data_IF_699461321590
#
_entry.id   IF_699461321590
#
_cell.length_a   1.000
_cell.length_b   1.000
_cell.length_c   1.000
_cell.angle_alpha   90.00
_cell.angle_beta   90.00
_cell.angle_gamma   90.00
#
_symmetry.space_group_name_H-M   'P 1'
#
loop_
_entity.id
_entity.type
_entity.pdbx_description
1 polymer ?
#
# COMPACT_ATOMS: atom_id res chain seq x y z
N UNK A 1 11.81 -53.03 53.66
CA UNK A 1 12.33 -52.33 54.21
C UNK A 1 12.68 -51.35 53.33
N UNK A 2 12.69 -49.88 53.33
CA UNK A 2 11.48 -48.97 53.51
C UNK A 2 11.90 -48.41 51.94
N UNK A 3 10.65 -48.01 51.07
CA UNK A 3 10.46 -47.56 49.58
C UNK A 3 10.18 -45.81 50.14
N UNK A 4 11.48 -45.09 49.96
CA UNK A 4 10.76 -43.30 49.79
C UNK A 4 10.35 -43.09 48.48
N UNK A 5 9.12 -42.70 48.20
CA UNK A 5 8.90 -41.94 47.57
C UNK A 5 8.98 -40.59 47.36
N UNK A 6 10.01 -39.94 46.69
CA UNK A 6 9.80 -38.50 46.72
C UNK A 6 8.85 -37.98 45.74
N UNK A 7 7.70 -37.20 46.14
CA UNK A 7 6.96 -36.66 45.80
C UNK A 7 7.08 -35.41 45.26
N UNK A 8 7.61 -35.28 44.04
CA UNK A 8 7.96 -33.67 43.62
C UNK A 8 6.64 -32.87 43.05
N UNK A 9 6.62 -32.48 44.79
CA UNK A 9 4.82 -31.18 44.32
C UNK A 9 5.60 -30.25 43.10
N UNK A 10 5.05 -30.55 41.66
CA UNK A 10 5.63 -29.34 40.61
C UNK A 10 4.37 -28.43 41.14
N UNK A 11 5.16 -27.34 41.93
CA UNK A 11 4.28 -25.83 41.81
C UNK A 11 3.93 -25.54 40.85
N UNK A 12 2.78 -25.51 40.19
CA UNK A 12 1.94 -24.90 39.23
C UNK A 12 2.21 -23.31 39.15
N UNK A 13 3.41 -22.80 38.62
CA UNK A 13 3.71 -21.86 38.43
C UNK A 13 2.79 -21.04 37.60
N UNK A 14 2.21 -20.11 37.92
CA UNK A 14 0.98 -19.07 36.92
C UNK A 14 2.23 -18.84 35.74
N UNK A 15 1.91 -19.51 34.55
CA UNK A 15 2.41 -19.31 33.38
C UNK A 15 2.06 -17.96 33.10
N UNK A 16 2.70 -16.91 33.85
CA UNK A 16 1.91 -15.48 33.24
C UNK A 16 2.02 -15.72 31.80
N UNK A 17 1.16 -15.44 31.23
CA UNK A 17 1.17 -15.15 30.01
C UNK A 17 1.67 -13.71 29.82
N UNK A 18 2.68 -13.13 29.61
CA UNK A 18 3.21 -12.19 29.68
C UNK A 18 2.92 -11.66 28.25
N UNK A 19 1.55 -10.72 28.09
CA UNK A 19 1.46 -9.84 26.87
C UNK A 19 2.79 -9.22 26.48
N UNK A 20 2.69 -9.58 25.26
CA UNK A 20 3.94 -9.22 24.64
C UNK A 20 3.56 -7.90 23.69
N UNK A 21 3.97 -6.63 24.18
CA UNK A 21 3.58 -5.37 24.04
C UNK A 21 5.01 -4.81 23.32
N UNK A 22 4.97 -4.62 21.95
CA UNK A 22 6.26 -4.18 20.87
C UNK A 22 6.21 -2.71 20.70
N UNK A 23 6.42 -1.94 21.24
CA UNK A 23 6.30 -0.17 20.25
C UNK A 23 7.12 -0.38 19.34
N UNK A 24 6.87 -0.24 18.08
CA UNK A 24 8.01 -0.27 16.79
C UNK A 24 7.43 0.98 15.41
N UNK A 25 7.95 1.42 15.06
CA UNK A 25 7.53 2.14 13.52
C UNK A 25 9.09 2.81 13.02
N UNK A 26 8.59 3.24 11.89
CA UNK A 26 9.52 4.52 10.91
C UNK A 26 9.61 5.97 10.75
N UNK A 27 10.76 6.30 10.87
CA UNK A 27 10.97 7.66 10.72
C UNK A 27 11.68 7.76 9.26
N UNK A 28 11.45 8.56 8.41
CA UNK A 28 11.55 8.68 7.22
C UNK A 28 11.31 10.22 6.67
N UNK A 29 11.95 10.98 6.11
CA UNK A 29 12.49 11.94 6.21
C UNK A 29 13.39 12.79 4.78
N UNK A 30 13.37 13.62 4.03
CA UNK A 30 14.58 14.01 2.90
C UNK A 30 14.16 15.11 2.51
N UNK A 31 14.98 15.53 1.32
CA UNK A 31 15.17 17.13 0.86
C UNK A 31 14.44 16.49 -0.85
N UNK A 32 13.60 16.92 -1.07
CA UNK A 32 12.89 16.94 -2.38
C UNK A 32 13.10 18.14 -3.24
N UNK A 33 13.46 17.94 -4.51
CA UNK A 33 13.46 19.18 -5.46
C UNK A 33 12.16 18.47 -6.53
N UNK A 34 11.45 19.35 -7.13
CA UNK A 34 10.38 19.05 -8.01
C UNK A 34 10.58 20.51 -9.23
N UNK A 35 9.63 19.82 -10.61
CA UNK A 35 9.28 20.84 -11.51
C UNK A 35 7.94 20.25 -12.30
N UNK A 36 7.05 20.86 -12.09
CA UNK A 36 5.57 20.55 -12.92
C UNK A 36 5.30 21.66 -14.40
N UNK A 37 5.55 21.37 -15.45
CA UNK A 37 5.04 22.63 -16.63
C UNK A 37 3.57 21.74 -17.19
N UNK A 38 2.33 22.80 -17.30
CA UNK A 38 1.57 22.53 -17.97
C UNK A 38 1.71 23.02 -19.31
N UNK A 39 1.20 21.99 -20.11
CA UNK A 39 0.55 22.73 -21.63
C UNK A 39 -0.69 22.94 -21.52
N UNK A 40 -1.21 23.96 -22.11
CA UNK A 40 -3.18 23.95 -22.85
C UNK A 40 -2.58 24.43 -24.07
N UNK A 41 -3.41 23.68 -25.39
CA UNK A 41 -2.74 24.34 -26.76
C UNK A 41 -1.91 23.97 -27.02
N UNK A 42 -0.45 23.67 -26.61
CA UNK A 42 0.54 23.29 -27.17
C UNK A 42 1.44 24.44 -26.65
N UNK A 43 0.95 25.33 -25.66
CA UNK A 43 1.98 26.79 -25.37
C UNK A 43 1.88 26.21 -23.78
N UNK A 44 2.97 26.64 -22.72
CA UNK A 44 2.95 26.56 -21.38
C UNK A 44 2.01 27.91 -20.80
N UNK A 45 1.09 26.86 -19.95
CA UNK A 45 0.44 27.66 -19.44
C UNK A 45 0.87 28.03 -17.77
N UNK A 46 1.52 27.14 -17.29
CA UNK A 46 2.11 27.07 -15.91
C UNK A 46 3.12 26.24 -15.13
N UNK A 47 3.83 26.70 -14.96
CA UNK A 47 5.17 26.24 -14.56
C UNK A 47 5.45 26.32 -12.84
N UNK A 48 5.66 25.14 -11.95
CA UNK A 48 5.39 24.83 -10.74
C UNK A 48 7.17 24.57 -10.34
N UNK A 49 7.54 24.91 -9.42
CA UNK A 49 9.18 24.57 -9.21
C UNK A 49 8.63 24.97 -7.69
N UNK A 50 9.41 23.93 -6.98
CA UNK A 50 9.86 23.81 -5.39
C UNK A 50 11.03 22.99 -4.77
N UNK A 51 10.91 23.38 -3.45
CA UNK A 51 12.19 22.37 -2.71
C UNK A 51 11.35 22.64 -1.75
N UNK A 52 11.79 21.22 -0.98
CA UNK A 52 10.94 21.44 0.44
C UNK A 52 12.15 20.18 1.15
N UNK A 53 11.64 20.47 2.74
CA UNK A 53 12.16 19.02 3.48
C UNK A 53 10.88 18.47 3.77
N UNK A 54 10.80 17.56 3.68
CA UNK A 54 9.37 16.39 3.36
C UNK A 54 9.56 15.21 4.38
N UNK A 55 8.44 15.14 5.15
CA UNK A 55 8.24 13.71 5.89
C UNK A 55 7.74 12.55 4.87
N UNK A 56 8.72 11.41 4.53
CA UNK A 56 8.18 10.64 3.38
C UNK A 56 6.85 9.36 4.22
N UNK A 57 6.35 9.58 5.37
CA UNK A 57 5.09 9.04 5.87
C UNK A 57 5.58 8.03 7.46
N UNK A 58 6.25 9.09 7.92
CA UNK A 58 6.78 8.65 8.98
C UNK A 58 5.75 8.11 9.93
N UNK A 59 6.11 6.96 11.08
CA UNK A 59 4.82 6.26 11.70
C UNK A 59 5.29 5.78 12.64
N UNK A 60 4.24 5.43 13.69
CA UNK A 60 4.67 5.00 15.09
C UNK A 60 3.03 4.12 15.41
N UNK A 61 3.99 2.78 16.34
CA UNK A 61 2.82 1.57 16.41
C UNK A 61 3.17 0.95 17.45
N UNK A 62 1.92 0.69 18.14
CA UNK A 62 1.92 -0.71 19.53
C UNK A 62 1.26 -1.87 19.06
N UNK A 63 1.64 -2.76 19.26
CA UNK A 63 1.03 -3.71 18.79
C UNK A 63 1.80 -4.95 19.99
N UNK A 64 0.13 -6.03 19.82
CA UNK A 64 0.84 -7.07 20.47
C UNK A 64 -0.39 -8.22 20.31
N UNK A 65 0.36 -9.44 21.79
CA UNK A 65 -0.60 -10.75 21.39
C UNK A 65 -0.14 -10.99 22.72
N UNK A 66 -1.42 -12.28 22.90
CA UNK A 66 -1.63 -13.26 24.34
C UNK A 66 -2.45 -14.13 23.64
N UNK A 67 -1.53 -15.41 24.53
CA UNK A 67 -1.88 -16.53 24.20
C UNK A 67 -3.25 -17.08 24.86
N UNK A 68 -4.08 -17.59 24.41
CA UNK A 68 -5.31 -17.91 24.97
C UNK A 68 -5.49 -19.61 24.59
N UNK A 69 -4.29 -20.62 24.83
CA UNK A 69 -4.44 -21.87 25.00
C UNK A 69 -4.30 -22.38 23.70
N UNK A 70 -4.30 -23.26 23.47
CA UNK A 70 -5.24 -23.95 22.54
C UNK A 70 -4.66 -23.88 20.79
N UNK A 71 -3.49 -22.91 20.86
CA UNK A 71 -2.83 -22.64 20.14
C UNK A 71 -3.75 -21.52 19.21
N UNK A 72 -4.31 -20.52 20.44
CA UNK A 72 -5.59 -19.80 19.78
C UNK A 72 -4.54 -18.55 20.71
N UNK A 73 -4.55 -17.12 19.33
CA UNK A 73 -4.00 -16.01 20.55
C UNK A 73 -5.29 -14.67 20.08
N UNK A 74 -5.15 -14.23 21.11
CA UNK A 74 -5.67 -12.37 21.03
C UNK A 74 -4.18 -11.44 20.38
N UNK A 75 -4.68 -10.96 19.64
CA UNK A 75 -3.76 -9.83 18.58
C UNK A 75 -4.79 -8.39 18.43
N UNK A 76 -3.71 -7.64 18.86
CA UNK A 76 -4.08 -6.39 18.47
C UNK A 76 -3.31 -5.37 18.05
N UNK A 77 -3.44 -4.42 17.17
CA UNK A 77 -2.30 -3.04 16.49
C UNK A 77 -3.16 -1.98 16.72
N UNK A 78 -2.31 -0.77 17.53
CA UNK A 78 -2.54 0.70 17.17
C UNK A 78 -1.46 1.20 16.59
N UNK A 79 -1.65 1.64 15.06
CA UNK A 79 -0.38 2.09 14.66
C UNK A 79 -0.99 4.00 13.96
N UNK A 80 -0.29 5.08 14.08
CA UNK A 80 -0.40 6.02 13.68
C UNK A 80 0.74 6.80 12.66
N UNK A 81 0.49 7.74 11.81
CA UNK A 81 1.29 8.63 11.61
C UNK A 81 1.32 9.39 12.28
N UNK A 82 2.59 9.82 12.14
CA UNK A 82 3.80 10.63 13.05
C UNK A 82 4.73 11.52 12.36
N UNK A 83 4.57 12.26 11.23
CA UNK A 83 5.06 13.09 10.50
C UNK A 83 6.09 13.99 11.38
N UNK A 84 7.39 13.70 11.67
CA UNK A 84 8.36 14.52 11.81
C UNK A 84 8.41 16.16 11.39
N UNK A 85 7.88 15.89 10.72
CA UNK A 85 7.11 18.01 10.82
C UNK A 85 6.03 17.98 11.81
N UNK A 86 5.42 17.39 12.01
CA UNK A 86 4.28 18.26 13.46
C UNK A 86 2.80 18.08 12.63
N UNK A 87 2.79 17.77 11.38
CA UNK A 87 1.48 17.63 10.74
C UNK A 87 0.45 17.40 10.60
N UNK A 88 0.94 15.52 11.55
CA UNK A 88 -0.10 14.43 11.75
C UNK A 88 -1.03 14.68 12.98
N UNK A 89 -2.44 14.28 12.62
CA UNK A 89 -2.99 14.35 14.71
C UNK A 89 -3.81 13.17 14.57
N UNK A 90 -4.11 12.60 15.68
CA UNK A 90 -5.10 11.64 16.00
C UNK A 90 -4.74 10.29 15.92
N UNK A 91 -5.23 9.03 16.60
CA UNK A 91 -4.98 7.53 16.83
C UNK A 91 -5.62 6.88 16.18
N UNK A 92 -4.82 5.70 15.58
CA UNK A 92 -5.63 4.51 14.84
C UNK A 92 -5.62 5.32 12.99
N UNK A 93 -4.56 6.02 12.69
CA UNK A 93 -5.23 7.01 11.51
C UNK A 93 -4.58 5.78 10.46
N UNK A 94 -3.74 4.76 10.68
CA UNK A 94 -3.12 3.58 10.09
C UNK A 94 -3.35 2.42 10.34
N UNK A 95 -2.80 1.11 10.12
CA UNK A 95 -3.91 0.17 10.43
C UNK A 95 -3.63 -0.40 11.74
N UNK A 96 -4.69 -0.28 12.35
CA UNK A 96 -5.32 -0.79 13.70
C UNK A 96 -6.90 -1.55 14.04
N UNK A 97 -6.04 -2.83 14.93
CA UNK A 97 -7.21 -3.59 14.81
C UNK A 97 -7.27 -4.27 16.06
N UNK A 98 -8.44 -4.86 16.32
CA UNK A 98 -8.19 -6.51 17.13
C UNK A 98 -8.93 -7.54 16.52
N UNK A 99 -8.21 -8.91 16.73
CA UNK A 99 -8.54 -9.47 16.07
C UNK A 99 -8.18 -11.05 16.82
N UNK A 100 -8.72 -11.81 16.23
CA UNK A 100 -7.77 -13.77 16.83
C UNK A 100 -6.80 -14.43 15.69
N UNK A 101 -5.74 -15.08 15.94
CA UNK A 101 -5.41 -15.56 15.38
C UNK A 101 -5.54 -17.73 15.52
N UNK A 102 -5.15 -18.64 15.13
CA UNK A 102 -5.03 -19.66 15.28
C UNK A 102 -5.07 -20.43 14.09
N UNK A 103 -5.01 -22.34 14.13
CA UNK A 103 -5.08 -22.80 13.08
C UNK A 103 -6.04 -22.73 12.23
N UNK A 104 -7.13 -21.88 12.58
CA UNK A 104 -7.87 -21.69 11.48
C UNK A 104 -7.59 -20.17 10.71
N UNK A 105 -6.45 -19.70 10.68
CA UNK A 105 -6.36 -18.38 10.07
C UNK A 105 -6.10 -17.19 11.11
N UNK A 106 -6.41 -16.13 10.50
CA UNK A 106 -6.70 -14.84 11.37
C UNK A 106 -8.00 -14.20 10.86
N UNK A 107 -8.73 -13.53 12.07
CA UNK A 107 -9.73 -13.09 11.66
C UNK A 107 -9.35 -11.42 12.23
N UNK A 108 -9.91 -10.12 11.65
CA UNK A 108 -9.18 -8.98 12.19
C UNK A 108 -10.31 -7.92 11.78
N UNK A 109 -10.79 -7.49 12.73
CA UNK A 109 -11.67 -5.77 12.96
C UNK A 109 -11.14 -4.53 13.29
N UNK A 110 -11.43 -3.43 12.46
CA UNK A 110 -11.41 -1.61 12.84
C UNK A 110 -10.62 -1.35 11.68
N UNK A 111 -9.79 -0.37 11.41
CA UNK A 111 -9.44 0.27 10.56
C UNK A 111 -8.17 -0.43 9.69
N UNK A 112 -8.53 -1.44 8.90
CA UNK A 112 -7.65 -2.54 8.11
C UNK A 112 -7.36 -1.86 6.69
N UNK A 113 -6.32 -2.43 5.88
CA UNK A 113 -5.89 -1.98 4.81
C UNK A 113 -6.36 -2.97 4.20
N UNK A 114 -6.89 -2.52 3.01
CA UNK A 114 -7.83 -3.62 2.07
C UNK A 114 -6.65 -4.17 1.26
N UNK A 115 -7.73 -5.70 1.19
CA UNK A 115 -6.48 -6.44 0.50
C UNK A 115 -5.63 -5.87 -0.72
N UNK A 116 -5.98 -5.01 -2.04
CA UNK A 116 -5.85 -4.09 -2.99
C UNK A 116 -4.87 -3.23 -1.80
N UNK A 117 -4.62 -2.65 -1.05
CA UNK A 117 -3.87 -1.97 -0.64
C UNK A 117 -2.28 -2.88 -0.23
N UNK A 118 -2.79 -3.91 0.07
CA UNK A 118 -1.67 -5.24 1.08
C UNK A 118 -1.12 -5.72 -0.29
N UNK A 119 -1.30 -5.46 -1.82
CA UNK A 119 -0.72 -6.13 -2.87
C UNK A 119 -0.11 -4.70 -2.87
N UNK A 120 -0.11 -3.65 -2.74
CA UNK A 120 0.59 -2.38 -3.10
C UNK A 120 1.94 -2.19 -2.83
N UNK A 121 2.66 -3.37 -1.64
CA UNK A 121 4.24 -3.35 -1.15
C UNK A 121 4.95 -3.83 -2.29
N UNK A 122 3.92 -4.96 -3.17
CA UNK A 122 4.82 -5.44 -4.51
C UNK A 122 4.60 -4.45 -5.79
N UNK A 123 4.02 -3.65 -5.68
CA UNK A 123 3.97 -2.40 -6.83
C UNK A 123 4.58 -0.99 -6.91
N UNK A 124 4.50 -0.51 -5.67
CA UNK A 124 5.15 0.78 -5.47
C UNK A 124 6.21 0.56 -3.91
N UNK A 125 7.56 0.53 -4.29
CA UNK A 125 9.03 0.63 -3.47
C UNK A 125 9.65 1.55 -2.87
N UNK A 126 8.90 2.82 -3.24
CA UNK A 126 9.53 3.69 -3.45
C UNK A 126 9.23 4.67 -1.95
N UNK A 127 9.88 5.99 -1.69
CA UNK A 127 9.35 6.48 -0.52
C UNK A 127 9.60 8.22 -0.97
N UNK A 128 8.42 8.87 -1.03
CA UNK A 128 8.76 10.43 -0.89
C UNK A 128 7.99 11.46 0.11
N UNK A 129 7.91 12.71 -0.22
CA UNK A 129 6.85 13.22 0.50
C UNK A 129 5.84 13.20 0.00
N UNK A 130 4.26 13.75 0.19
CA UNK A 130 3.44 13.73 -0.22
C UNK A 130 3.08 14.98 -1.59
N UNK A 131 3.94 15.71 -1.78
CA UNK A 131 3.89 16.66 -2.98
C UNK A 131 4.46 16.19 -4.42
N UNK A 132 5.20 15.05 -3.76
CA UNK A 132 6.21 14.41 -4.83
C UNK A 132 5.75 13.23 -5.40
N UNK A 133 4.91 12.39 -4.23
CA UNK A 133 4.20 11.14 -4.66
C UNK A 133 4.09 10.93 -5.82
N UNK A 134 3.13 11.05 -6.57
CA UNK A 134 2.70 10.93 -8.45
C UNK A 134 4.43 11.03 -9.09
N UNK A 135 5.35 11.99 -8.66
CA UNK A 135 6.67 11.53 -9.79
C UNK A 135 7.77 10.28 -9.16
N UNK A 136 7.79 10.38 -7.80
CA UNK A 136 8.81 9.96 -7.31
C UNK A 136 8.34 8.61 -6.55
N UNK A 137 7.59 8.21 -6.43
CA UNK A 137 6.18 6.70 -6.53
C UNK A 137 6.05 6.43 -7.30
N UNK A 138 5.23 5.26 -7.73
CA UNK A 138 4.47 4.29 -8.64
C UNK A 138 2.89 4.50 -7.91
N UNK A 139 2.90 5.74 -7.50
CA UNK A 139 1.55 5.73 -6.33
C UNK A 139 -0.03 6.05 -7.56
N UNK A 140 0.28 6.07 -8.32
CA UNK A 140 -0.91 7.03 -9.60
C UNK A 140 -1.53 5.26 -9.95
N UNK A 141 -1.12 3.98 -10.03
CA UNK A 141 -1.97 2.53 -9.90
C UNK A 141 -2.11 2.45 -8.42
N UNK A 142 -1.71 2.97 -6.93
CA UNK A 142 -2.12 3.14 -6.16
C UNK A 142 -3.05 3.87 -5.95
N UNK A 143 -3.78 4.72 -6.33
CA UNK A 143 -4.96 5.63 -6.07
C UNK A 143 -6.13 4.90 -5.20
N UNK A 144 -6.73 3.50 -5.84
CA UNK A 144 -7.66 2.85 -5.01
C UNK A 144 -7.49 2.32 -3.90
N UNK A 145 -5.99 2.20 -3.28
CA UNK A 145 -5.95 1.53 -2.15
C UNK A 145 -6.11 2.68 -1.32
N UNK A 146 -7.24 2.06 -0.48
CA UNK A 146 -7.60 2.39 0.70
C UNK A 146 -7.54 1.66 2.18
N UNK A 147 -7.70 1.76 3.28
CA UNK A 147 -8.18 1.99 4.66
C UNK A 147 -9.97 1.69 4.89
N UNK A 148 -10.32 0.55 5.50
CA UNK A 148 -11.58 0.54 6.41
C UNK A 148 -11.58 0.32 7.15
N UNK A 149 -12.98 0.79 7.87
CA UNK A 149 -13.20 -0.07 8.90
C UNK A 149 -14.39 -0.94 8.71
N UNK A 150 -13.91 -2.02 8.87
CA UNK A 150 -14.09 -3.41 8.18
C UNK A 150 -13.67 -5.15 9.21
N UNK A 151 -14.08 -5.90 8.76
CA UNK A 151 -13.89 -7.39 9.08
C UNK A 151 -12.62 -7.61 7.94
N UNK A 152 -11.98 -8.51 8.66
CA UNK A 152 -11.36 -9.41 7.32
C UNK A 152 -10.77 -10.64 7.88
N UNK A 153 -10.49 -11.72 7.00
CA UNK A 153 -10.52 -13.24 7.24
C UNK A 153 -9.26 -13.09 6.53
N UNK A 154 -8.26 -13.86 7.05
CA UNK A 154 -6.98 -14.27 6.16
C UNK A 154 -6.59 -15.70 6.70
N UNK A 155 -6.34 -16.35 5.88
CA UNK A 155 -6.61 -18.29 5.84
C UNK A 155 -5.26 -18.12 6.08
N UNK A 156 -4.72 -19.55 7.13
CA UNK A 156 -3.25 -20.08 6.61
C UNK A 156 -2.63 -20.76 5.39
N UNK A 157 -1.60 -20.82 5.21
CA UNK A 157 -0.74 -20.88 4.30
C UNK A 157 -0.60 -22.16 3.59
N UNK A 158 -1.09 -23.10 3.22
CA UNK A 158 -1.50 -23.95 2.36
C UNK A 158 -0.61 -24.20 0.92
N UNK A 159 0.83 -25.57 0.99
CA UNK A 159 0.97 -25.54 -0.25
C UNK A 159 1.34 -24.09 -1.36
N UNK A 160 1.51 -23.31 -0.08
CA UNK A 160 2.42 -21.91 -0.82
C UNK A 160 1.50 -20.97 -1.31
N UNK A 161 -0.42 -21.46 -1.08
CA UNK A 161 -1.36 -20.35 -1.23
C UNK A 161 -2.00 -20.30 0.02
N UNK A 162 -2.07 -18.49 0.15
CA UNK A 162 -2.95 -18.28 0.95
C UNK A 162 -4.21 -17.45 0.18
N UNK A 163 -5.32 -17.38 1.07
CA UNK A 163 -6.54 -16.46 0.79
C UNK A 163 -6.95 -15.53 1.77
N UNK A 164 -7.27 -14.18 1.16
CA UNK A 164 -8.17 -13.23 2.39
C UNK A 164 -9.70 -13.01 1.52
N UNK A 165 -10.30 -12.71 2.58
CA UNK A 165 -11.51 -11.71 2.12
C UNK A 165 -11.91 -11.02 3.18
N UNK A 166 -12.57 -9.52 2.98
CA UNK A 166 -12.74 -8.84 3.66
C UNK A 166 -14.21 -7.79 3.22
N UNK A 167 -14.89 -7.42 4.28
CA UNK A 167 -16.31 -6.37 4.03
C UNK A 167 -15.88 -5.91 5.11
N UNK A 168 -16.05 -3.91 4.14
CA UNK A 168 -16.85 -2.91 5.19
C UNK A 168 -18.24 -2.51 4.83
N UNK A 169 -18.97 -2.56 6.15
CA UNK A 169 -20.20 -2.54 5.94
C UNK A 169 -20.58 -1.08 5.14
N UNK A 170 -21.73 -0.79 5.18
CA UNK A 170 -22.52 0.28 4.38
C UNK A 170 -22.57 1.22 5.76
N UNK A 171 -22.93 1.10 6.97
CA UNK A 171 -23.28 2.16 7.61
C UNK A 171 -21.68 2.70 8.08
N UNK A 172 -20.30 1.78 8.61
CA UNK A 172 -19.27 2.56 8.15
C UNK A 172 -18.84 3.03 7.25
N UNK A 173 -19.29 3.12 5.87
CA UNK A 173 -18.63 3.53 5.25
C UNK A 173 -19.28 4.69 3.86
N UNK A 174 -20.67 5.02 5.14
CA UNK A 174 -21.72 6.10 4.30
C UNK A 174 -21.86 5.86 3.17
N UNK A 175 -21.69 7.48 2.31
CA UNK A 175 -22.17 7.49 1.14
C UNK A 175 -21.74 6.72 0.18
N UNK A 176 -20.61 5.99 0.62
CA UNK A 176 -19.81 5.03 -0.36
C UNK A 176 -20.46 3.44 -0.42
N UNK A 177 -20.92 3.38 0.60
CA UNK A 177 -21.87 2.03 0.50
C UNK A 177 -20.80 0.74 0.96
N UNK A 178 -21.37 -0.27 0.86
CA UNK A 178 -20.75 -1.60 1.51
C UNK A 178 -19.36 -1.69 0.34
N UNK A 179 -18.58 -2.65 0.68
CA UNK A 179 -17.50 -2.89 -0.14
C UNK A 179 -16.70 -4.39 0.36
N UNK A 180 -16.74 -5.20 -1.07
CA UNK A 180 -16.06 -6.53 -0.83
C UNK A 180 -14.92 -6.43 -1.09
N UNK A 181 -14.10 -7.32 -0.86
CA UNK A 181 -12.47 -7.34 -1.33
C UNK A 181 -12.17 -9.23 -1.36
N UNK A 182 -11.50 -9.32 -2.05
CA UNK A 182 -10.98 -10.89 -1.83
C UNK A 182 -9.85 -10.68 -2.91
N UNK A 183 -9.18 -11.62 -2.05
CA UNK A 183 -7.92 -11.99 -2.57
C UNK A 183 -7.09 -13.32 -2.54
N UNK A 184 -5.90 -13.69 -3.31
CA UNK A 184 -5.16 -14.94 -3.43
C UNK A 184 -3.52 -15.03 -3.46
N UNK A 185 -2.88 -15.28 -2.84
CA UNK A 185 -2.11 -15.39 -3.00
C UNK A 185 -1.17 -16.56 -3.05
N UNK A 186 0.55 -16.52 -4.38
CA UNK A 186 0.91 -17.50 -4.43
C UNK A 186 2.07 -17.17 -4.26
N UNK A 187 3.46 -18.09 -3.43
CA UNK A 187 4.33 -18.23 -3.51
C UNK A 187 5.57 -19.43 -3.20
N UNK A 188 6.56 -19.40 -3.90
CA UNK A 188 7.38 -20.82 -4.02
C UNK A 188 8.47 -20.58 -4.35
N UNK A 189 9.94 -20.55 -4.06
CA UNK A 189 11.25 -20.46 -4.02
C UNK A 189 11.26 -19.09 -4.26
N UNK A 190 10.75 -18.00 -4.12
CA UNK A 190 11.06 -16.58 -4.31
C UNK A 190 10.46 -15.93 -5.52
N UNK A 191 9.52 -16.94 -6.03
CA UNK A 191 8.27 -16.41 -7.08
C UNK A 191 7.08 -15.99 -6.01
N UNK A 192 6.37 -15.58 -6.75
CA UNK A 192 5.34 -14.94 -6.22
C UNK A 192 4.20 -14.48 -7.47
N UNK A 193 2.81 -14.72 -6.78
CA UNK A 193 1.85 -14.14 -7.64
C UNK A 193 0.50 -13.91 -6.58
N UNK A 194 0.31 -12.54 -6.82
CA UNK A 194 -1.01 -12.11 -6.15
C UNK A 194 -2.15 -11.20 -6.88
N UNK A 195 -3.20 -12.24 -6.77
CA UNK A 195 -4.80 -11.22 -7.15
C UNK A 195 -5.56 -10.48 -6.14
N UNK A 196 -5.74 -9.46 -6.40
CA UNK A 196 -6.21 -8.63 -5.10
C UNK A 196 -7.70 -8.15 -5.96
N UNK A 197 -9.26 -8.36 -5.98
CA UNK A 197 -10.17 -7.82 -6.05
C UNK A 197 -10.80 -6.92 -5.19
N UNK A 198 -11.42 -5.62 -5.27
CA UNK A 198 -12.14 -5.05 -4.67
C UNK A 198 -13.53 -4.72 -5.27
N UNK A 199 -14.51 -4.52 -4.66
CA UNK A 199 -16.46 -4.45 -5.50
C UNK A 199 -16.47 -3.45 -4.36
N UNK A 200 -17.07 -2.24 -4.88
CA UNK A 200 -17.84 -1.00 -4.00
C UNK A 200 -18.84 -0.57 -4.44
N UNK A 201 -20.19 -0.54 -3.76
CA UNK A 201 -21.46 0.01 -4.52
C UNK A 201 -21.18 1.35 -4.94
N UNK A 202 -21.14 2.11 -4.05
CA UNK A 202 -20.53 3.84 -4.74
C UNK A 202 -18.51 4.22 -4.60
N UNK A 203 -18.39 5.07 -5.68
CA UNK A 203 -17.29 5.33 -5.24
C UNK A 203 -16.85 6.73 -5.91
N UNK A 204 -15.70 7.50 -5.68
CA UNK A 204 -15.11 8.32 -6.50
C UNK A 204 -14.78 7.54 -7.84
N UNK A 205 -14.98 8.34 -9.05
CA UNK A 205 -14.22 8.39 -10.16
C UNK A 205 -12.94 8.12 -10.27
N UNK A 206 -13.24 7.68 -11.72
CA UNK A 206 -11.40 7.12 -11.81
C UNK A 206 -10.62 8.86 -12.49
N UNK A 207 -9.43 8.59 -12.87
CA UNK A 207 -8.61 10.12 -13.07
C UNK A 207 -9.28 11.39 -13.72
N UNK A 208 -10.18 10.32 -14.96
CA UNK A 208 -10.76 11.13 -16.38
C UNK A 208 -11.94 11.69 -15.44
N UNK A 209 -12.45 11.48 -14.78
CA UNK A 209 -13.48 12.13 -14.05
C UNK A 209 -13.92 12.92 -11.99
N UNK A 210 -12.49 12.99 -12.02
CA UNK A 210 -12.21 13.86 -10.53
C UNK A 210 -13.36 14.08 -9.59
N UNK A 211 -13.81 13.97 -8.64
CA UNK A 211 -15.24 14.37 -7.88
C UNK A 211 -16.59 14.10 -8.32
N UNK A 212 -16.86 13.26 -9.60
CA UNK A 212 -17.70 12.81 -9.92
C UNK A 212 -18.09 11.63 -9.45
N UNK A 213 -19.07 11.17 -8.83
CA UNK A 213 -19.13 9.70 -7.80
C UNK A 213 -19.65 8.78 -8.83
N UNK A 214 -19.30 7.49 -8.89
CA UNK A 214 -19.79 6.59 -9.51
C UNK A 214 -20.20 5.19 -8.34
N UNK A 215 -21.10 4.62 -9.68
CA UNK A 215 -21.58 3.21 -8.86
C UNK A 215 -21.04 1.95 -9.46
N UNK A 216 -20.67 1.22 -8.58
CA UNK A 216 -20.68 -0.49 -8.98
C UNK A 216 -18.67 -0.32 -9.74
N UNK A 217 -17.87 0.33 -8.26
CA UNK A 217 -16.54 0.91 -8.75
C UNK A 217 -16.06 -1.05 -8.76
N UNK A 218 -15.37 -1.49 -9.38
CA UNK A 218 -14.57 -2.80 -9.41
C UNK A 218 -13.20 -2.14 -9.70
N UNK A 219 -12.34 -2.68 -8.87
CA UNK A 219 -10.90 -3.12 -9.34
C UNK A 219 -10.55 -4.54 -9.17
N UNK A 220 -9.45 -4.67 -10.24
CA UNK A 220 -8.84 -6.43 -10.14
C UNK A 220 -7.60 -5.94 -10.39
N UNK A 221 -6.34 -6.38 -10.01
CA UNK A 221 -5.28 -6.60 -9.72
C UNK A 221 -4.59 -7.62 -9.65
N UNK A 222 -3.42 -7.99 -10.90
CA UNK A 222 -2.97 -9.02 -10.43
C UNK A 222 -1.16 -8.29 -10.69
N UNK A 223 -0.73 -9.13 -9.38
CA UNK A 223 0.81 -8.30 -9.34
C UNK A 223 1.66 -10.02 -9.31
N UNK A 224 2.38 -10.33 -10.10
CA UNK A 224 3.46 -11.53 -10.36
C UNK A 224 4.95 -10.98 -10.37
N UNK A 225 5.49 -11.61 -9.88
CA UNK A 225 7.64 -11.01 -9.31
C UNK A 225 8.17 -12.76 -9.32
N UNK A 226 9.23 -12.41 -8.77
CA UNK A 226 10.49 -12.81 -7.85
C UNK A 226 11.17 -11.83 -7.27
N UNK A 227 11.38 -12.50 -5.60
CA UNK A 227 11.87 -11.59 -4.65
C UNK A 227 13.10 -13.02 -3.91
N UNK A 228 14.04 -12.43 -4.41
CA UNK A 228 15.19 -13.12 -3.13
C UNK A 228 16.16 -12.30 -2.94
N UNK A 229 17.42 -12.71 -1.73
CA UNK A 229 18.34 -12.02 -1.27
C UNK A 229 19.14 -10.74 -1.80
N UNK A 230 19.11 -10.95 -3.44
CA UNK A 230 20.11 -10.19 -4.07
C UNK A 230 18.84 -9.66 -5.32
N UNK A 231 17.56 -10.11 -6.07
CA UNK A 231 16.90 -9.67 -7.28
C UNK A 231 15.96 -9.55 -6.67
N UNK A 232 15.34 -8.39 -7.11
CA UNK A 232 13.66 -7.90 -6.56
C UNK A 232 12.85 -7.96 -8.17
N UNK A 233 11.94 -8.46 -9.01
CA UNK A 233 11.39 -8.09 -10.12
C UNK A 233 10.02 -8.24 -9.69
N UNK A 234 8.99 -7.15 -10.00
CA UNK A 234 7.57 -7.51 -9.60
C UNK A 234 6.55 -6.33 -11.02
N UNK A 235 5.81 -7.60 -11.70
CA UNK A 235 4.92 -6.39 -12.55
C UNK A 235 3.23 -6.84 -11.83
N UNK A 236 2.76 -5.77 -12.46
CA UNK A 236 1.44 -5.31 -11.81
C UNK A 236 0.68 -4.44 -13.08
N UNK A 237 -0.52 -5.60 -13.56
CA UNK A 237 -1.81 -4.99 -14.05
C UNK A 237 -3.15 -4.99 -13.22
N UNK A 238 -3.61 -3.64 -13.64
CA UNK A 238 -4.59 -3.24 -12.57
C UNK A 238 -5.79 -3.02 -13.67
N UNK A 239 -6.85 -3.60 -13.65
CA UNK A 239 -8.42 -2.82 -14.60
C UNK A 239 -9.07 -2.12 -13.19
N UNK A 240 -9.57 -1.28 -13.75
CA UNK A 240 -10.84 -0.88 -12.92
C UNK A 240 -11.82 -0.15 -13.82
N UNK A 241 -13.16 -0.62 -13.40
CA UNK A 241 -14.12 0.06 -14.32
C UNK A 241 -15.69 0.17 -12.94
N UNK A 242 -15.96 0.99 -13.57
CA UNK A 242 -17.76 1.55 -13.00
C UNK A 242 -18.45 2.16 -14.01
N UNK A 243 -19.74 3.23 -13.04
CA UNK A 243 -20.77 3.64 -14.02
C UNK A 243 -20.80 4.85 -13.44
N UNK A 244 -20.63 5.78 -14.03
CA UNK A 244 -20.68 7.50 -13.83
C UNK A 244 -22.72 7.83 -13.35
N UNK A 245 -22.49 8.25 -12.50
CA UNK A 245 -24.34 9.07 -11.85
C UNK A 245 -24.40 9.89 -13.08
N UNK A 246 -24.53 9.40 -14.52
CA UNK A 246 -25.01 10.72 -15.08
C UNK A 246 -26.32 10.17 -15.65
N UNK A 247 -27.00 10.93 -17.05
CA UNK A 247 -28.04 10.43 -17.15
C UNK A 247 -28.15 9.36 -18.00
N UNK A 248 -26.64 8.86 -18.82
CA UNK A 248 -26.71 7.41 -19.27
C UNK A 248 -25.80 6.76 -18.60
N UNK A 249 -25.57 6.96 -17.18
CA UNK A 249 -25.33 5.58 -16.53
C UNK A 249 -23.73 5.04 -17.62
N UNK A 250 -22.97 6.27 -17.91
CA UNK A 250 -21.94 6.21 -18.47
C UNK A 250 -20.77 4.95 -18.15
N UNK A 251 -20.60 3.86 -19.10
CA UNK A 251 -19.29 2.97 -18.33
C UNK A 251 -17.77 3.91 -18.66
N UNK A 252 -17.50 3.98 -17.20
CA UNK A 252 -15.75 4.17 -17.11
C UNK A 252 -15.04 3.22 -16.38
N UNK A 253 -13.86 3.27 -17.43
CA UNK A 253 -12.76 2.44 -17.41
C UNK A 253 -11.21 2.83 -17.34
N UNK A 254 -10.37 2.26 -16.90
CA UNK A 254 -9.22 2.58 -17.23
C UNK A 254 -7.74 1.07 -16.90
N UNK A 255 -7.37 1.18 -17.87
CA UNK A 255 -5.85 0.05 -16.77
C UNK A 255 -4.84 0.42 -16.73
N UNK A 256 -4.09 0.26 -15.80
CA UNK A 256 -2.78 0.49 -15.38
C UNK A 256 -1.94 -0.30 -15.57
N UNK A 257 -0.68 -0.27 -15.84
CA UNK A 257 0.48 -1.35 -15.60
C UNK A 257 1.99 -0.75 -14.76
N UNK A 258 2.37 -1.72 -13.88
CA UNK A 258 4.06 -1.45 -13.44
C UNK A 258 4.66 -2.24 -13.34
N UNK A 259 6.11 -2.04 -13.30
CA UNK A 259 6.86 -2.88 -13.17
C UNK A 259 8.11 -2.17 -12.74
N UNK A 260 8.45 -2.83 -11.31
CA UNK A 260 10.16 -2.79 -10.87
C UNK A 260 10.92 -3.69 -11.17
N UNK A 261 12.09 -3.37 -11.17
CA UNK A 261 13.23 -4.22 -10.65
C UNK A 261 14.34 -3.45 -10.10
N UNK A 262 14.97 -4.37 -9.31
CA UNK A 262 16.15 -4.21 -8.12
C UNK A 262 17.45 -5.07 -8.02
N UNK A 263 18.38 -4.85 -8.12
CA UNK A 263 19.74 -6.10 -7.72
C UNK A 263 20.41 -5.36 -6.64
N UNK A 264 20.40 -5.68 -5.32
CA UNK A 264 21.21 -5.12 -4.26
C UNK A 264 22.73 -6.09 -4.95
N UNK A 265 23.88 -5.30 -4.33
CA UNK A 265 25.28 -4.92 -4.92
C UNK A 265 25.93 -4.67 -3.06
N UNK A 266 26.17 -5.23 -2.65
CA UNK A 266 26.17 -5.39 -1.00
C UNK A 266 25.77 -4.27 -0.23
N UNK A 267 26.22 -3.28 0.06
CA UNK A 267 24.96 -2.30 0.61
C UNK A 267 24.24 -1.27 -0.10
N UNK A 268 24.29 -1.44 -1.70
CA UNK A 268 23.54 -1.32 -2.79
C UNK A 268 22.92 -1.36 -3.21
N UNK A 269 21.63 -1.14 -3.09
CA UNK A 269 20.47 -1.49 -4.22
C UNK A 269 19.66 -0.54 -5.12
N UNK A 270 20.48 -0.25 -6.00
CA UNK A 270 19.79 0.21 -7.07
C UNK A 270 18.33 -0.48 -7.80
N UNK A 271 17.44 0.97 -8.18
CA UNK A 271 16.41 -0.15 -8.39
C UNK A 271 15.59 0.86 -9.92
N UNK A 272 15.12 1.09 -10.40
CA UNK A 272 14.04 0.88 -11.83
C UNK A 272 12.76 0.93 -11.03
N UNK A 273 11.79 1.46 -11.76
CA UNK A 273 10.32 1.69 -12.26
C UNK A 273 9.47 2.18 -13.70
N UNK A 274 8.89 1.56 -14.06
CA UNK A 274 8.33 2.04 -14.91
C UNK A 274 6.61 1.51 -14.88
N UNK A 275 5.85 2.68 -14.98
CA UNK A 275 4.49 3.13 -14.90
C UNK A 275 3.78 3.54 -16.44
N UNK A 276 2.38 3.10 -16.70
CA UNK A 276 1.65 2.96 -17.61
C UNK A 276 0.25 3.14 -17.24
N UNK A 277 -0.10 4.42 -17.69
CA UNK A 277 -1.89 4.16 -17.27
C UNK A 277 -2.22 4.47 -18.74
N UNK A 278 -2.97 3.38 -19.60
CA UNK A 278 -3.45 3.56 -20.68
C UNK A 278 -4.87 4.91 -21.18
N UNK A 279 -4.96 4.91 -21.87
CA UNK A 279 -5.96 6.06 -21.75
C UNK A 279 -7.82 5.49 -21.75
N UNK A 280 -8.48 5.61 -20.57
CA UNK A 280 -9.48 5.33 -20.07
C UNK A 280 -10.97 5.61 -21.15
N UNK A 281 -11.80 4.82 -21.13
CA UNK A 281 -12.94 5.23 -21.38
C UNK A 281 -13.97 6.26 -20.30
N UNK A 282 -14.41 7.03 -21.07
CA UNK A 282 -15.21 8.07 -20.43
C UNK A 282 -16.13 8.78 -20.91
N UNK A 283 -17.56 8.91 -20.95
CA UNK A 283 -18.29 9.28 -21.96
C UNK A 283 -18.49 11.29 -22.06
N UNK A 284 -18.37 11.81 -21.25
CA UNK A 284 -18.07 13.10 -20.83
C UNK A 284 -16.08 13.76 -20.50
N UNK A 285 -15.66 12.93 -20.72
CA UNK A 285 -14.34 13.81 -20.64
C UNK A 285 -13.27 13.53 -21.78
N UNK A 286 -13.70 15.15 -21.84
CA UNK A 286 -12.45 15.16 -23.44
C UNK A 286 -10.75 15.33 -22.63
N UNK A 287 -10.62 15.01 -21.56
CA UNK A 287 -9.12 15.31 -21.00
C UNK A 287 -8.23 13.51 -21.66
N UNK A 288 -7.38 13.61 -21.53
CA UNK A 288 -6.65 12.18 -21.84
C UNK A 288 -6.08 12.25 -20.79
N UNK A 289 -6.20 11.26 -20.08
CA UNK A 289 -6.04 10.31 -18.91
C UNK A 289 -4.99 9.58 -18.83
N UNK A 290 -4.52 9.28 -20.09
CA UNK A 290 -2.96 8.09 -20.69
C UNK A 290 -2.04 8.90 -19.42
N UNK A 291 -1.17 8.05 -18.96
CA UNK A 291 0.32 9.00 -18.03
C UNK A 291 1.65 7.47 -18.47
N UNK A 292 2.67 8.12 -18.58
CA UNK A 292 3.76 7.69 -18.83
C UNK A 292 4.95 7.84 -17.32
N UNK A 293 5.38 7.28 -16.48
CA UNK A 293 6.48 7.38 -15.53
C UNK A 293 7.51 6.34 -15.62
N UNK A 294 8.56 6.85 -15.21
CA UNK A 294 9.85 6.14 -14.93
C UNK A 294 10.29 6.96 -13.53
N UNK A 295 10.75 6.15 -12.75
CA UNK A 295 11.54 6.12 -11.34
C UNK A 295 12.59 5.71 -11.08
N UNK A 296 13.54 6.04 -11.04
CA UNK A 296 15.47 5.55 -11.13
C UNK A 296 15.52 6.33 -9.80
N UNK A 297 16.57 5.33 -9.19
CA UNK A 297 16.88 5.23 -7.88
C UNK A 297 18.17 4.45 -6.77
N UNK A 298 18.31 4.65 -5.65
CA UNK A 298 19.01 3.53 -5.22
C UNK A 298 18.85 3.72 -3.86
N UNK A 299 18.83 2.68 -2.79
CA UNK A 299 19.02 2.54 -1.39
C UNK A 299 20.67 1.99 -0.69
N UNK A 300 21.01 3.19 -0.16
CA UNK A 300 22.32 2.71 0.71
C UNK A 300 22.10 2.25 2.12
N UNK A 301 22.40 0.86 2.37
CA UNK A 301 22.12 0.01 3.71
C UNK A 301 23.25 0.50 4.78
N UNK A 302 23.25 1.06 5.61
CA UNK A 302 24.16 1.33 6.93
C UNK A 302 24.10 -0.16 7.77
N UNK A 303 22.65 0.33 8.05
CA UNK A 303 22.61 -1.60 8.86
C UNK A 303 20.83 -1.79 8.14
N UNK A 304 20.60 -3.06 8.86
CA UNK A 304 18.87 -3.68 8.19
C UNK A 304 17.71 -2.45 8.35
N UNK A 305 17.95 -1.74 9.65
CA UNK A 305 17.46 -0.25 9.99
C UNK A 305 17.10 0.70 9.68
N UNK A 306 18.68 1.15 8.91
CA UNK A 306 18.84 2.79 8.55
C UNK A 306 19.27 2.47 7.39
N UNK A 307 18.92 2.75 6.13
CA UNK A 307 18.80 3.45 4.60
C UNK A 307 19.10 4.71 4.26
N UNK A 308 20.04 5.43 3.71
CA UNK A 308 19.83 6.67 2.51
C UNK A 308 19.63 6.43 1.54
N UNK A 309 17.87 7.16 0.61
CA UNK A 309 17.29 6.95 -0.10
C UNK A 309 17.90 7.67 -0.92
N UNK A 310 18.12 7.69 -2.49
CA UNK A 310 18.30 8.59 -3.83
C UNK A 310 16.87 8.07 -4.88
N UNK A 311 16.54 9.17 -5.09
CA UNK A 311 15.62 9.12 -6.56
C UNK A 311 15.14 9.96 -7.24
N UNK A 312 15.21 9.55 -8.89
CA UNK A 312 14.98 10.77 -9.32
C UNK A 312 13.50 10.11 -10.26
N UNK A 313 12.56 11.53 -10.63
CA UNK A 313 10.96 10.65 -11.32
C UNK A 313 10.81 11.72 -12.57
N UNK A 314 10.31 11.23 -13.71
CA UNK A 314 9.61 11.43 -14.66
C UNK A 314 8.44 11.25 -14.84
N UNK A 315 7.35 11.98 -15.07
CA UNK A 315 6.24 11.90 -14.85
C UNK A 315 5.42 12.68 -16.26
N UNK A 316 4.72 12.05 -17.46
CA UNK A 316 4.19 12.66 -18.23
C UNK A 316 2.88 12.22 -18.19
N UNK A 317 1.52 13.32 -18.04
CA UNK A 317 0.20 13.31 -18.11
C UNK A 317 -0.18 13.85 -19.16
N UNK A 318 -1.79 13.05 -19.95
CA UNK A 318 -1.63 13.39 -21.37
C UNK A 318 -0.75 13.34 -22.43
N UNK A 319 -1.40 13.84 -23.87
CA UNK A 319 -0.66 13.50 -24.92
C UNK A 319 -0.55 15.18 -25.60
N UNK A 320 0.21 15.45 -26.40
CA UNK A 320 0.12 16.77 -27.50
C UNK A 320 -0.12 17.71 -26.80
N UNK A 321 -0.94 18.43 -26.85
CA UNK A 321 -0.86 19.85 -26.77
C UNK A 321 -1.65 20.22 -25.42
N UNK A 322 -2.27 19.83 -24.59
CA UNK A 322 -2.85 19.30 -23.32
C UNK A 322 -1.73 18.40 -22.56
N UNK A 323 -0.74 18.25 -22.34
CA UNK A 323 0.03 17.59 -21.50
C UNK A 323 0.52 18.50 -20.40
N UNK A 324 1.14 17.32 -19.10
CA UNK A 324 1.42 17.98 -18.25
C UNK A 324 3.22 17.11 -17.92
N UNK A 325 3.73 17.64 -17.92
CA UNK A 325 5.39 16.68 -17.51
C UNK A 325 5.79 17.17 -16.47
N UNK A 326 5.48 16.23 -15.24
CA UNK A 326 6.76 16.88 -13.79
C UNK A 326 7.86 16.26 -13.52
N UNK A 327 8.65 16.52 -13.62
CA UNK A 327 10.24 15.68 -12.82
C UNK A 327 10.27 16.06 -11.47
N UNK A 328 11.05 15.26 -10.50
CA UNK A 328 11.50 15.39 -8.79
C UNK A 328 12.75 14.41 -8.74
N UNK A 329 13.38 14.91 -7.40
CA UNK A 329 14.24 14.37 -7.52
C UNK A 329 14.69 14.40 -5.66
N UNK A 330 15.20 13.07 -5.23
CA UNK A 330 15.05 13.15 -3.48
C UNK A 330 16.43 12.82 -3.31
N UNK A 331 16.79 12.95 -1.97
CA UNK A 331 17.89 12.82 -0.73
C UNK A 331 17.18 12.47 0.14
N UNK A 332 17.49 11.44 1.03
CA UNK A 332 16.12 10.91 2.55
C UNK A 332 17.21 9.88 3.03
N UNK A 333 16.89 9.79 4.18
CA UNK A 333 17.15 8.97 5.56
C UNK A 333 15.62 8.31 5.78
N UNK A 334 15.67 6.64 5.95
CA UNK A 334 15.02 6.26 6.88
C UNK A 334 15.63 5.54 8.12
N UNK A 335 14.96 5.48 9.01
CA UNK A 335 15.21 4.36 10.25
C UNK A 335 13.87 3.71 11.00
N UNK A 336 13.91 1.94 10.95
CA UNK A 336 13.23 1.68 11.52
C UNK A 336 13.31 0.97 12.98
N UNK A 337 12.25 1.41 13.72
CA UNK A 337 12.49 0.75 15.19
C UNK A 337 11.22 0.09 15.35
#
# INVERSE_FOLDING_TARGET
MKKSLIALTLAALPVAAMADVTLYGTIKAGVETYRTVKHTDGKVTEVKTGSEIADFGSKIGFKGQEDLGNGLKAIWQLEQNASIAGTDGGWGNKQSFIGLKGGFGTVRAGNLNSILKSTGDNVNAWESGKATEDVLQVSKIGAPEHRYASVRYDSPEFAGFSGSVQYAPKDNSGKNGESYHVGLNYQNSGFFAQYAGLFQRHGEGTKATVGEPVEKLQVHRLVGGYDNDALYASVAVQQQDAKLTDASNSHNSQTEVAATVAYRFGNVTPRVSYAHGFKGTVAKADGDNRYDQVVVGAEYDFSKRTSALVSAGWLQEGKGAGKTVSTASTVGLRHKF
#
